data_IF_034228501472
#
_entry.id   IF_034228501472
#
_cell.length_a   1.000
_cell.length_b   1.000
_cell.length_c   1.000
_cell.angle_alpha   90.00
_cell.angle_beta   90.00
_cell.angle_gamma   90.00
#
_symmetry.space_group_name_H-M   'P 1'
#
loop_
_entity.id
_entity.type
_entity.pdbx_description
1 polymer ?
#
# COMPACT_ATOMS: atom_id res chain seq x y z
N UNK A 1 -29.35 -18.62 -15.93
CA UNK A 1 -29.43 -16.75 -16.23
C UNK A 1 -29.10 -16.24 -14.36
N UNK A 2 -28.23 -15.63 -14.60
CA UNK A 2 -27.41 -14.77 -13.39
C UNK A 2 -28.05 -13.14 -13.98
N UNK A 3 -28.74 -13.23 -13.51
CA UNK A 3 -29.62 -11.62 -13.20
C UNK A 3 -28.19 -11.02 -12.59
N UNK A 4 -27.45 -9.98 -13.65
CA UNK A 4 -26.93 -9.16 -13.16
C UNK A 4 -27.75 -8.22 -12.37
N UNK A 5 -26.80 -8.74 -11.10
CA UNK A 5 -27.44 -7.41 -9.87
C UNK A 5 -26.95 -5.86 -10.42
N UNK A 6 -27.90 -4.85 -10.49
CA UNK A 6 -27.89 -3.83 -10.69
C UNK A 6 -26.78 -3.02 -10.01
N UNK A 7 -26.04 -2.05 -10.42
CA UNK A 7 -25.39 -0.86 -9.89
C UNK A 7 -25.98 0.49 -9.09
N UNK A 8 -25.42 -0.13 -7.76
CA UNK A 8 -26.05 0.73 -6.97
C UNK A 8 -25.17 2.18 -6.50
N UNK A 9 -25.20 2.80 -6.65
CA UNK A 9 -24.75 4.47 -6.42
C UNK A 9 -25.27 5.45 -5.44
N UNK A 10 -26.32 5.13 -5.01
CA UNK A 10 -26.81 5.38 -3.19
C UNK A 10 -27.05 4.34 -2.93
N UNK A 11 -26.04 4.51 -1.76
CA UNK A 11 -26.12 3.05 -0.42
C UNK A 11 -26.93 3.51 0.61
N UNK A 12 -27.75 4.07 0.57
CA UNK A 12 -29.16 4.85 1.37
C UNK A 12 -31.11 3.77 0.73
N UNK A 13 -30.64 3.15 -0.19
CA UNK A 13 -31.71 2.74 -0.95
C UNK A 13 -31.64 1.18 -0.12
N UNK A 14 -30.22 0.67 0.10
CA UNK A 14 -30.14 -0.48 0.52
C UNK A 14 -30.44 -0.61 2.27
N UNK A 15 -30.66 0.79 2.79
CA UNK A 15 -30.75 0.62 4.48
C UNK A 15 -29.90 0.74 4.92
N UNK A 16 -30.23 1.49 6.43
CA UNK A 16 -28.63 1.43 7.27
C UNK A 16 -28.03 -0.07 7.60
N UNK A 17 -28.96 -1.12 7.69
CA UNK A 17 -28.05 -2.13 7.85
C UNK A 17 -26.84 -3.07 7.19
N UNK A 18 -27.69 -2.72 5.90
CA UNK A 18 -26.94 -3.51 4.80
C UNK A 18 -25.72 -2.33 4.35
N UNK A 19 -26.18 -0.76 4.55
CA UNK A 19 -24.66 0.11 4.78
C UNK A 19 -23.58 0.00 5.29
N UNK A 20 -24.33 -0.14 6.81
CA UNK A 20 -23.14 -0.99 7.69
C UNK A 20 -22.81 -1.81 7.59
N UNK A 21 -22.65 -2.74 6.95
CA UNK A 21 -22.81 -4.43 6.51
C UNK A 21 -21.40 -3.98 5.62
N UNK A 22 -21.65 -3.40 4.84
CA UNK A 22 -20.49 -2.89 3.39
C UNK A 22 -19.58 -2.11 3.54
N UNK A 23 -19.98 -1.28 4.70
CA UNK A 23 -18.90 -0.41 5.33
C UNK A 23 -17.91 -1.28 6.28
N UNK A 24 -18.39 -2.59 6.86
CA UNK A 24 -17.76 -3.12 7.34
C UNK A 24 -16.83 -4.30 6.46
N UNK A 25 -17.50 -4.89 5.52
CA UNK A 25 -16.64 -5.59 4.36
C UNK A 25 -15.34 -4.83 3.79
N UNK A 26 -15.54 -3.54 3.51
CA UNK A 26 -14.71 -2.36 3.19
C UNK A 26 -13.69 -2.06 4.13
N UNK A 27 -13.81 -2.38 5.67
CA UNK A 27 -12.89 -2.41 6.28
C UNK A 27 -11.77 -3.48 6.33
N UNK A 28 -12.54 -4.45 6.61
CA UNK A 28 -11.78 -5.96 5.98
C UNK A 28 -11.15 -6.29 5.21
N UNK A 29 -11.49 -5.37 4.29
CA UNK A 29 -10.77 -5.71 2.76
C UNK A 29 -9.64 -4.93 3.04
N UNK A 30 -9.51 -3.92 3.44
CA UNK A 30 -8.50 -2.85 3.47
C UNK A 30 -6.91 -3.60 4.84
N UNK A 31 -8.01 -4.33 5.93
CA UNK A 31 -7.18 -4.29 7.15
C UNK A 31 -5.99 -4.90 6.68
N UNK A 32 -6.05 -6.45 6.39
CA UNK A 32 -4.70 -7.01 6.38
C UNK A 32 -3.91 -6.49 5.41
N UNK A 33 -3.94 -5.91 4.32
CA UNK A 33 -2.86 -4.99 3.59
C UNK A 33 -2.21 -4.17 4.52
N UNK A 34 -3.55 -3.01 5.39
CA UNK A 34 -3.19 -1.79 5.82
C UNK A 34 -1.92 -2.24 7.32
N UNK A 35 -2.24 -3.58 7.66
CA UNK A 35 -1.26 -3.43 9.16
C UNK A 35 -0.03 -4.24 9.07
N UNK A 36 -0.13 -5.07 7.56
CA UNK A 36 1.24 -5.49 7.24
C UNK A 36 2.29 -4.58 7.24
N UNK A 37 2.15 -3.13 6.60
CA UNK A 37 3.00 -1.93 6.51
C UNK A 37 3.93 -2.14 7.76
N UNK A 38 2.96 -1.62 9.12
CA UNK A 38 3.91 -1.40 10.20
C UNK A 38 4.69 -2.53 10.74
N UNK A 39 4.02 -3.70 10.59
CA UNK A 39 4.74 -5.51 11.34
C UNK A 39 5.99 -5.21 10.24
N UNK A 40 6.05 -5.10 8.75
CA UNK A 40 7.13 -5.54 8.23
C UNK A 40 8.26 -4.19 8.80
N UNK A 41 7.60 -3.09 8.46
CA UNK A 41 8.72 -1.97 9.30
C UNK A 41 9.27 -2.02 10.75
N UNK A 42 8.67 -2.80 11.80
CA UNK A 42 8.71 -2.96 12.81
C UNK A 42 10.04 -4.20 12.53
N UNK A 43 10.31 -4.83 11.83
CA UNK A 43 11.30 -6.19 11.72
C UNK A 43 12.52 -5.12 11.10
N UNK A 44 12.56 -3.75 10.46
CA UNK A 44 13.99 -3.47 9.90
C UNK A 44 14.24 -2.45 10.88
N UNK A 45 13.24 -2.30 12.29
CA UNK A 45 13.59 -1.37 13.06
C UNK A 45 13.41 -1.97 14.80
N UNK A 46 13.59 -3.33 15.04
CA UNK A 46 14.03 -3.99 15.99
C UNK A 46 12.65 -3.95 16.86
N UNK A 47 11.35 -3.75 16.46
CA UNK A 47 10.37 -3.35 17.10
C UNK A 47 9.94 -2.12 17.55
N UNK A 48 10.71 -0.87 17.52
CA UNK A 48 10.87 -0.14 17.08
C UNK A 48 10.39 0.85 15.98
N UNK A 49 9.18 0.52 15.69
CA UNK A 49 8.55 0.62 14.29
C UNK A 49 7.40 1.61 14.42
N UNK A 50 6.45 1.40 13.38
CA UNK A 50 5.51 2.16 13.01
C UNK A 50 4.25 1.08 13.91
N UNK A 51 3.45 2.32 14.38
CA UNK A 51 2.16 1.75 15.25
C UNK A 51 1.20 1.47 14.18
N UNK A 52 0.23 -0.27 14.68
CA UNK A 52 -0.58 -0.35 14.46
C UNK A 52 -1.76 0.45 14.17
N UNK A 53 -1.94 1.21 15.72
CA UNK A 53 -2.68 1.67 15.87
C UNK A 53 -3.00 3.48 15.04
N UNK A 54 -1.69 3.87 14.68
CA UNK A 54 -1.26 5.30 14.25
C UNK A 54 -1.55 4.73 12.91
N UNK A 55 -1.32 3.97 12.21
CA UNK A 55 -1.36 3.41 11.12
C UNK A 55 -3.08 3.23 10.89
N UNK A 56 -3.81 2.75 11.79
CA UNK A 56 -4.76 2.73 11.37
C UNK A 56 -5.93 3.69 11.49
N UNK A 57 -5.83 4.54 12.09
CA UNK A 57 -6.54 6.28 12.61
C UNK A 57 -6.19 7.17 11.30
N UNK A 58 -4.43 6.99 10.90
CA UNK A 58 -3.72 7.87 9.56
C UNK A 58 -4.21 7.57 8.69
N UNK A 59 -4.96 5.77 8.31
CA UNK A 59 -5.69 5.11 7.21
C UNK A 59 -7.08 5.87 6.87
N UNK A 60 -7.85 6.04 8.58
CA UNK A 60 -9.11 6.00 8.07
C UNK A 60 -9.17 7.85 7.81
N UNK A 61 -8.13 8.74 8.57
CA UNK A 61 -8.52 10.20 8.60
C UNK A 61 -8.04 10.68 7.02
N UNK A 62 -6.83 10.08 6.43
CA UNK A 62 -6.20 9.62 5.73
C UNK A 62 -7.47 9.72 4.46
N UNK A 63 -8.44 8.36 4.50
CA UNK A 63 -9.27 7.99 3.48
C UNK A 63 -10.80 9.40 3.36
N UNK A 64 -11.29 9.80 4.66
CA UNK A 64 -12.02 10.84 4.51
C UNK A 64 -11.39 12.45 4.57
N UNK A 65 -9.29 12.87 4.70
CA UNK A 65 -9.71 13.97 3.84
C UNK A 65 -9.56 13.71 2.08
N UNK A 66 -9.27 12.79 1.98
CA UNK A 66 -8.89 11.94 0.30
C UNK A 66 -10.42 12.07 -0.38
N UNK A 67 -11.87 11.62 0.43
CA UNK A 67 -13.14 12.01 0.06
C UNK A 67 -13.63 13.52 -0.14
N UNK A 68 -13.02 14.27 1.29
CA UNK A 68 -13.19 15.81 1.28
C UNK A 68 -12.38 16.52 -0.12
N UNK A 69 -11.26 16.10 -0.58
CA UNK A 69 -10.36 16.70 -1.92
C UNK A 69 -11.69 16.31 -2.67
N UNK A 70 -12.25 14.86 -3.35
CA UNK A 70 -12.84 14.40 -4.17
C UNK A 70 -13.65 14.43 -4.39
N UNK A 71 -14.79 15.79 -4.04
CA UNK A 71 -15.65 16.42 -3.56
C UNK A 71 -16.40 14.94 -3.21
N UNK A 72 -16.53 14.34 -3.09
CA UNK A 72 -17.11 12.64 -2.03
C UNK A 72 -17.58 12.14 -2.84
N UNK A 73 -16.82 12.18 -3.97
CA UNK A 73 -17.65 11.53 -5.29
C UNK A 73 -16.36 9.65 -5.61
N UNK A 74 -15.35 9.79 -5.12
CA UNK A 74 -14.80 8.52 -5.24
C UNK A 74 -14.29 7.92 -4.74
N UNK A 75 -15.09 6.42 -4.98
CA UNK A 75 -15.30 5.16 -3.27
C UNK A 75 -13.89 4.76 -3.62
N UNK A 76 -12.70 5.36 -3.28
CA UNK A 76 -11.64 5.09 -2.79
C UNK A 76 -11.01 4.73 -1.54
N UNK A 77 -10.96 3.62 -0.99
CA UNK A 77 -9.92 3.44 0.25
C UNK A 77 -8.65 4.06 0.31
N UNK A 78 -8.11 4.81 1.62
CA UNK A 78 -6.20 5.24 1.85
C UNK A 78 -6.24 4.43 2.94
N UNK A 79 -4.89 3.03 2.33
CA UNK A 79 -4.37 2.27 3.38
C UNK A 79 -2.64 2.65 3.29
N UNK A 80 -1.91 1.88 4.19
CA UNK A 80 -0.18 2.07 4.56
C UNK A 80 0.11 1.25 2.88
N UNK A 81 0.64 2.22 2.52
CA UNK A 81 1.96 2.24 1.29
C UNK A 81 3.09 1.58 1.38
N UNK A 82 2.93 0.37 0.51
CA UNK A 82 3.98 -1.08 0.73
C UNK A 82 5.37 -0.45 -0.18
N UNK A 83 4.96 0.79 -1.07
CA UNK A 83 6.21 1.02 -2.10
C UNK A 83 7.74 2.00 -1.25
N UNK A 84 7.06 2.18 0.12
CA UNK A 84 7.63 3.24 1.09
C UNK A 84 8.98 1.80 2.18
N UNK A 85 8.50 0.82 1.88
CA UNK A 85 9.46 -0.46 2.48
C UNK A 85 11.26 -0.11 2.30
N UNK A 86 10.97 -0.45 1.20
CA UNK A 86 12.32 -0.06 0.61
C UNK A 86 13.22 1.05 1.64
N UNK A 87 12.72 2.25 1.44
CA UNK A 87 13.09 3.32 1.80
C UNK A 87 13.42 3.13 4.03
N UNK A 88 12.10 2.68 4.50
CA UNK A 88 11.95 2.22 5.92
C UNK A 88 13.76 2.24 6.05
N UNK A 89 13.55 0.04 5.41
CA UNK A 89 14.97 -0.23 4.95
C UNK A 89 15.87 0.15 5.15
N UNK A 90 16.10 1.11 4.04
CA UNK A 90 17.48 2.25 3.49
C UNK A 90 17.55 2.92 5.35
N UNK A 91 16.22 3.90 5.65
CA UNK A 91 16.86 4.67 6.87
C UNK A 91 17.29 4.06 8.03
N UNK A 92 16.57 2.89 8.44
CA UNK A 92 16.62 2.02 9.52
C UNK A 92 18.58 1.88 9.31
N UNK A 93 19.25 0.97 8.28
CA UNK A 93 20.03 0.85 8.12
C UNK A 93 21.43 2.61 7.98
N UNK A 94 20.97 3.39 8.14
CA UNK A 94 21.95 4.57 8.03
C UNK A 94 22.93 4.38 8.92
N UNK A 95 24.05 4.62 8.95
CA UNK A 95 25.30 4.52 9.51
C UNK A 95 25.89 5.87 9.77
N UNK A 96 25.60 6.95 8.95
CA UNK A 96 26.27 7.96 8.70
C UNK A 96 25.79 9.27 9.47
N UNK A 97 26.78 10.83 9.31
CA UNK A 97 26.26 11.93 9.99
C UNK A 97 25.69 11.80 11.22
N UNK A 98 24.65 12.43 11.66
CA UNK A 98 23.34 12.13 12.44
C UNK A 98 22.64 10.92 12.55
N UNK A 99 22.99 9.77 12.25
CA UNK A 99 22.14 8.61 12.50
C UNK A 99 23.36 7.74 13.04
N UNK A 100 24.53 8.04 13.07
CA UNK A 100 25.47 6.83 13.38
C UNK A 100 25.14 6.27 14.45
N UNK A 101 24.97 7.29 15.81
CA UNK A 101 24.82 6.98 16.81
C UNK A 101 23.21 6.63 17.41
N UNK A 102 22.22 6.86 16.61
CA UNK A 102 20.73 6.30 16.70
C UNK A 102 20.30 5.39 16.97
N UNK A 103 19.76 5.04 18.04
CA UNK A 103 18.74 4.09 17.92
C UNK A 103 17.76 3.66 16.94
N UNK A 104 17.67 2.23 16.84
CA UNK A 104 16.26 2.43 15.46
C UNK A 104 15.28 3.23 15.66
N UNK A 105 14.44 3.48 16.88
CA UNK A 105 13.39 4.20 17.36
C UNK A 105 13.52 5.45 16.46
N UNK A 106 14.73 6.01 17.05
CA UNK A 106 15.38 7.25 17.15
C UNK A 106 15.40 7.67 15.31
N UNK A 107 15.54 6.94 14.52
CA UNK A 107 15.60 7.04 13.26
C UNK A 107 14.08 7.27 12.58
N UNK A 108 13.14 6.27 12.96
CA UNK A 108 11.82 6.35 12.72
C UNK A 108 11.22 7.87 12.03
N UNK A 109 11.47 8.80 13.01
CA UNK A 109 10.46 10.12 12.97
C UNK A 109 11.45 10.56 11.39
N UNK A 110 12.70 10.33 11.24
CA UNK A 110 13.49 10.92 10.04
C UNK A 110 12.82 9.97 8.67
N UNK A 111 12.75 8.98 8.71
CA UNK A 111 11.77 8.37 7.54
C UNK A 111 10.86 9.08 7.38
N UNK A 112 9.89 9.07 8.34
CA UNK A 112 8.31 9.57 8.08
C UNK A 112 8.60 11.43 7.99
N UNK A 113 9.34 12.36 8.33
CA UNK A 113 9.76 13.51 7.62
C UNK A 113 10.10 13.25 6.32
N UNK A 114 10.69 12.43 5.76
CA UNK A 114 10.59 11.71 4.13
C UNK A 114 9.44 11.61 3.51
N UNK A 115 9.01 11.20 4.19
CA UNK A 115 7.52 10.82 3.60
C UNK A 115 6.76 11.89 3.64
N UNK A 116 6.86 13.13 4.63
CA UNK A 116 5.61 13.89 4.44
C UNK A 116 6.50 15.07 3.48
N UNK A 117 7.72 14.87 3.00
CA UNK A 117 7.99 15.94 1.73
C UNK A 117 7.55 14.80 0.44
N UNK A 118 7.89 13.37 0.13
CA UNK A 118 7.37 12.57 -0.48
C UNK A 118 5.74 12.90 -0.61
N UNK A 119 4.42 13.06 0.07
CA UNK A 119 3.35 13.60 0.15
C UNK A 119 3.44 15.41 -0.37
N UNK A 120 4.19 16.11 0.00
CA UNK A 120 3.83 17.29 -0.94
C UNK A 120 4.71 17.33 -2.40
N UNK A 121 5.04 16.11 -2.69
CA UNK A 121 5.58 16.52 -4.38
C UNK A 121 4.10 15.93 -4.69
N UNK A 122 3.17 15.18 -3.81
CA UNK A 122 1.91 15.15 -5.13
C UNK A 122 1.05 16.35 -5.64
N UNK A 123 1.22 17.18 -4.23
CA UNK A 123 0.45 18.56 -4.10
C UNK A 123 1.57 19.04 -5.69
N UNK A 124 2.57 18.75 -5.51
CA UNK A 124 3.29 19.55 -6.97
C UNK A 124 2.40 18.97 -8.00
N UNK A 125 2.28 17.65 -8.41
CA UNK A 125 2.21 16.77 -9.19
C UNK A 125 1.03 17.74 -9.53
N UNK A 126 0.18 17.37 -8.89
CA UNK A 126 -1.52 18.01 -8.90
C UNK A 126 -1.69 19.47 -9.23
N UNK A 127 -0.20 20.62 -8.91
CA UNK A 127 -0.66 21.58 -8.93
C UNK A 127 -0.26 21.96 -11.09
N UNK A 128 0.65 20.86 -11.38
CA UNK A 128 1.05 20.57 -12.98
C UNK A 128 0.08 19.79 -13.31
N UNK A 129 -1.14 19.00 -13.11
CA UNK A 129 -1.62 18.12 -13.69
C UNK A 129 -2.87 20.03 -13.80
N UNK A 130 -3.21 20.59 -12.66
CA UNK A 130 -4.14 21.71 -12.93
C UNK A 130 -3.54 22.69 -14.03
N UNK A 131 -2.68 23.01 -13.92
CA UNK A 131 -1.82 24.20 -14.80
C UNK A 131 -2.15 23.61 -16.63
N UNK A 132 -1.23 22.14 -16.92
CA UNK A 132 -0.93 21.67 -18.10
C UNK A 132 -1.47 20.79 -18.46
N UNK A 133 -2.80 20.67 -17.82
CA UNK A 133 -3.39 19.41 -18.03
C UNK A 133 -3.69 18.07 -18.06
N UNK A 134 -4.66 17.23 -17.97
CA UNK A 134 -4.28 15.91 -17.60
C UNK A 134 -3.62 15.23 -18.91
N UNK A 135 -3.85 15.59 -19.93
CA UNK A 135 -3.50 15.06 -21.45
C UNK A 135 -2.19 15.02 -21.63
N UNK A 136 -1.45 15.83 -21.51
CA UNK A 136 -0.08 16.15 -21.35
C UNK A 136 0.60 15.71 -20.00
N UNK A 137 0.35 15.68 -19.34
CA UNK A 137 0.64 14.86 -17.65
C UNK A 137 0.96 13.78 -18.23
N UNK A 138 0.01 12.60 -18.93
CA UNK A 138 -0.29 11.30 -19.14
C UNK A 138 0.32 10.75 -20.12
N UNK A 139 0.96 11.77 -21.27
CA UNK A 139 1.93 11.42 -22.00
C UNK A 139 3.32 11.04 -21.40
N UNK A 140 3.39 11.82 -20.13
CA UNK A 140 4.68 11.51 -19.73
C UNK A 140 4.97 9.97 -18.41
N UNK A 141 3.54 9.54 -18.08
CA UNK A 141 2.84 8.75 -17.35
C UNK A 141 1.90 7.60 -18.26
N UNK A 142 2.69 7.24 -19.06
CA UNK A 142 1.56 6.02 -19.80
C UNK A 142 1.46 5.41 -19.02
N UNK A 143 0.00 4.06 -19.36
CA UNK A 143 0.12 2.41 -19.03
C UNK A 143 2.10 1.82 -19.27
N UNK A 144 2.59 2.19 -20.15
CA UNK A 144 3.80 1.15 -20.42
C UNK A 144 4.85 1.94 -19.68
N UNK A 145 4.86 2.98 -18.68
CA UNK A 145 5.64 3.01 -17.48
C UNK A 145 4.82 2.82 -15.90
N UNK A 146 3.70 3.29 -16.03
CA UNK A 146 2.71 3.11 -14.67
C UNK A 146 2.62 2.05 -14.41
N UNK A 147 2.93 0.66 -15.51
CA UNK A 147 2.45 -1.05 -15.28
C UNK A 147 3.52 -1.53 -15.21
N UNK A 148 4.92 -1.42 -15.11
CA UNK A 148 5.66 -2.31 -15.14
C UNK A 148 6.54 -1.45 -13.81
N UNK A 149 5.88 -0.04 -13.23
CA UNK A 149 6.66 0.35 -11.73
C UNK A 149 5.81 -0.76 -11.13
N UNK A 150 4.35 -0.69 -11.00
CA UNK A 150 3.47 -1.44 -10.42
C UNK A 150 4.17 -2.55 -10.30
N UNK A 151 4.43 -3.43 -10.78
CA UNK A 151 5.27 -4.88 -11.45
C UNK A 151 6.14 -4.77 -10.40
N UNK A 152 7.26 -3.99 -10.54
CA UNK A 152 8.31 -3.36 -9.68
C UNK A 152 8.35 -3.48 -7.88
N UNK A 153 6.82 -3.08 -7.49
CA UNK A 153 6.24 -2.24 -6.44
C UNK A 153 6.43 -3.78 -5.32
N UNK A 154 5.54 -5.08 -6.10
CA UNK A 154 5.49 -6.28 -5.52
C UNK A 154 6.41 -6.94 -5.64
N UNK A 155 6.77 -7.46 -7.01
CA UNK A 155 8.10 -8.20 -7.15
C UNK A 155 9.61 -7.68 -6.36
N UNK A 156 9.59 -6.53 -6.40
CA UNK A 156 10.74 -5.95 -5.11
C UNK A 156 10.47 -6.55 -3.81
N UNK A 157 9.52 -6.65 -3.07
CA UNK A 157 8.89 -7.56 -1.96
C UNK A 157 8.84 -9.35 -1.64
N UNK A 158 9.14 -9.34 -2.99
CA UNK A 158 8.97 -11.05 -2.49
C UNK A 158 10.23 -11.50 -1.54
N UNK A 159 11.24 -11.11 -1.60
CA UNK A 159 12.79 -11.56 -0.95
C UNK A 159 11.44 -11.19 0.52
N UNK A 160 11.35 -10.51 0.93
CA UNK A 160 10.68 -10.46 2.56
C UNK A 160 10.09 -11.18 2.85
N UNK A 161 9.17 -11.80 1.74
CA UNK A 161 7.99 -12.66 2.17
C UNK A 161 8.47 -14.08 2.17
N UNK A 162 9.56 -14.38 1.63
CA UNK A 162 10.05 -15.47 1.47
C UNK A 162 10.92 -15.78 2.86
N UNK A 163 11.37 -14.45 3.52
CA UNK A 163 12.38 -14.62 4.59
C UNK A 163 11.32 -14.87 5.44
N UNK A 164 10.30 -14.36 5.94
CA UNK A 164 9.28 -14.21 6.66
C UNK A 164 8.55 -15.38 7.17
N UNK A 165 8.40 -16.62 5.68
CA UNK A 165 7.92 -18.02 5.70
C UNK A 165 8.78 -19.12 6.03
N UNK A 166 10.08 -18.36 5.80
CA UNK A 166 11.60 -19.62 6.10
C UNK A 166 11.04 -20.12 7.62
N UNK A 167 11.18 -19.22 8.34
CA UNK A 167 10.40 -19.32 9.77
C UNK A 167 9.78 -20.67 10.16
N UNK A 168 8.60 -20.65 9.44
CA UNK A 168 7.52 -22.15 9.49
C UNK A 168 7.23 -21.90 8.41
N UNK A 169 7.59 -22.73 7.62
CA UNK A 169 7.20 -23.24 5.47
C UNK A 169 5.65 -23.72 6.06
N UNK A 170 5.13 -24.03 7.31
CA UNK A 170 4.19 -25.11 6.89
C UNK A 170 3.11 -24.11 7.35
N UNK A 171 3.17 -23.28 8.56
CA UNK A 171 2.29 -22.10 8.79
C UNK A 171 2.04 -20.95 7.35
N UNK A 172 2.76 -21.21 6.70
CA UNK A 172 2.94 -20.05 5.45
C UNK A 172 2.35 -20.51 4.36
N UNK A 173 2.62 -21.79 4.16
CA UNK A 173 1.73 -22.50 2.65
C UNK A 173 -0.05 -22.69 3.35
N UNK A 174 -0.25 -22.62 4.55
CA UNK A 174 -1.83 -22.49 5.31
C UNK A 174 -2.13 -21.12 5.01
N UNK A 175 -1.25 -20.40 5.44
CA UNK A 175 -2.26 -19.03 5.48
C UNK A 175 -2.34 -18.57 3.89
N UNK A 176 -1.01 -18.81 2.66
CA UNK A 176 -1.32 -18.89 1.80
C UNK A 176 -2.24 -19.99 1.07
N UNK A 177 -2.56 -20.89 1.38
CA UNK A 177 -3.70 -21.82 0.86
C UNK A 177 -4.92 -21.23 1.31
N UNK A 178 -5.07 -21.15 2.24
CA UNK A 178 -6.55 -20.28 3.07
C UNK A 178 -6.83 -18.94 1.89
N UNK A 179 -5.70 -18.01 1.54
CA UNK A 179 -6.46 -17.16 1.10
C UNK A 179 -6.92 -17.51 -0.73
N UNK A 180 -5.84 -18.81 -0.93
CA UNK A 180 -6.59 -19.35 -2.51
C UNK A 180 -7.77 -19.71 -2.37
N UNK A 181 -8.15 -20.71 -1.76
CA UNK A 181 -9.13 -21.53 -1.50
C UNK A 181 -10.72 -19.87 -0.96
N UNK A 182 -10.22 -19.31 -0.53
CA UNK A 182 -11.53 -18.29 -0.08
C UNK A 182 -11.32 -17.41 -1.44
N UNK A 183 -10.30 -17.06 -2.25
CA UNK A 183 -10.28 -16.20 -3.66
C UNK A 183 -11.17 -16.68 -4.45
N UNK A 184 -11.19 -18.00 -4.57
CA UNK A 184 -11.22 -18.67 -5.71
C UNK A 184 -12.57 -19.39 -5.49
N UNK A 185 -12.51 -19.93 -4.51
CA UNK A 185 -14.00 -21.28 -4.12
C UNK A 185 -14.67 -20.50 -3.11
N UNK A 186 -14.45 -19.47 -2.49
CA UNK A 186 -15.16 -18.20 -1.80
C UNK A 186 -16.55 -17.74 -2.08
N UNK A 187 -17.51 -17.73 -1.36
CA UNK A 187 -19.15 -17.37 -1.91
C UNK A 187 -19.39 -16.07 -0.76
N UNK A 188 -19.80 -15.18 -0.99
CA UNK A 188 -20.42 -13.77 -0.18
C UNK A 188 -19.31 -12.96 0.39
N UNK A 189 -19.65 -12.51 1.82
CA UNK A 189 -18.58 -12.37 2.12
C UNK A 189 -17.13 -13.04 2.39
N UNK A 190 -17.00 -14.11 2.17
CA UNK A 190 -15.48 -14.98 2.75
C UNK A 190 -14.85 -14.47 1.25
N UNK A 191 -15.75 -14.81 0.10
CA UNK A 191 -14.68 -14.20 -1.34
C UNK A 191 -14.26 -12.81 -1.32
N UNK A 192 -15.03 -11.68 -0.39
CA UNK A 192 -14.49 -10.35 -0.03
C UNK A 192 -13.10 -10.03 0.82
N UNK A 193 -12.95 -11.06 1.66
CA UNK A 193 -12.54 -10.72 2.84
C UNK A 193 -11.12 -12.23 3.24
N UNK A 194 -10.53 -12.45 1.84
CA UNK A 194 -9.74 -13.81 1.72
C UNK A 194 -8.38 -13.47 2.65
N UNK A 195 -8.10 -12.23 2.29
CA UNK A 195 -6.83 -12.12 3.19
C UNK A 195 -6.75 -11.92 4.71
N UNK A 196 -8.02 -11.96 5.05
CA UNK A 196 -8.17 -11.92 6.93
C UNK A 196 -8.16 -13.21 7.33
N UNK A 197 -9.02 -14.15 6.15
CA UNK A 197 -9.40 -15.00 6.25
C UNK A 197 -8.39 -15.99 6.24
N UNK A 198 -7.02 -15.88 5.57
CA UNK A 198 -5.85 -16.83 5.75
C UNK A 198 -5.34 -16.24 7.03
N UNK A 199 -5.18 -15.00 7.67
CA UNK A 199 -4.26 -14.29 8.41
C UNK A 199 -5.52 -15.06 10.15
N UNK A 200 -6.76 -14.91 9.77
CA UNK A 200 -7.52 -15.89 11.03
C UNK A 200 -7.49 -17.20 11.41
N UNK A 201 -7.89 -17.70 10.42
CA UNK A 201 -7.60 -19.31 9.80
C UNK A 201 -6.02 -20.33 10.45
N UNK A 202 -4.81 -19.37 9.97
CA UNK A 202 -3.52 -19.57 10.06
C UNK A 202 -3.18 -19.37 11.23
N UNK A 203 -3.48 -18.04 12.08
CA UNK A 203 -3.05 -18.11 13.58
C UNK A 203 -3.98 -19.13 14.39
N UNK A 204 -5.27 -19.00 14.21
CA UNK A 204 -6.06 -20.30 15.10
C UNK A 204 -5.07 -21.85 15.12
N UNK A 205 -4.68 -21.96 13.60
CA UNK A 205 -4.26 -22.97 13.87
C UNK A 205 -2.88 -23.33 14.13
N UNK A 206 -1.96 -22.18 14.04
CA UNK A 206 -0.94 -21.69 15.26
C UNK A 206 -0.75 -21.84 16.96
N UNK A 207 -2.40 -21.09 16.94
CA UNK A 207 -2.14 -20.99 18.09
C UNK A 207 -2.70 -22.85 18.96
N UNK A 208 -3.51 -23.52 18.19
CA UNK A 208 -3.63 -24.95 18.25
C UNK A 208 -1.82 -25.81 18.52
N UNK A 209 -1.16 -25.56 17.55
CA UNK A 209 0.18 -25.97 17.38
C UNK A 209 0.92 -25.75 19.01
N UNK A 210 0.80 -24.60 18.81
CA UNK A 210 1.15 -24.10 20.22
C UNK A 210 0.92 -24.38 21.70
N UNK A 211 -0.54 -25.03 21.78
CA UNK A 211 -1.05 -25.23 22.45
C UNK A 211 -0.39 -26.86 22.71
N UNK A 212 -0.50 -27.36 21.44
CA UNK A 212 0.65 -29.09 21.80
C UNK A 212 1.45 -29.32 22.11
N UNK A 213 2.46 -28.06 22.06
CA UNK A 213 3.87 -28.08 22.56
C UNK A 213 4.83 -27.94 21.23
N UNK A 214 3.98 -27.75 20.18
CA UNK A 214 4.91 -27.48 19.07
C UNK A 214 5.64 -26.08 18.53
N UNK A 215 7.00 -26.15 18.36
CA UNK A 215 7.66 -25.40 17.99
C UNK A 215 8.28 -25.25 16.74
N UNK A 216 8.84 -23.56 16.48
CA UNK A 216 9.42 -23.68 15.25
C UNK A 216 10.61 -24.18 14.84
N UNK A 217 10.91 -24.66 13.24
CA UNK A 217 12.19 -25.45 13.47
C UNK A 217 13.34 -25.22 13.70
N UNK A 218 13.73 -23.88 14.06
CA UNK A 218 14.44 -23.24 14.92
C UNK A 218 14.38 -23.48 16.59
N UNK A 219 13.78 -24.40 17.17
CA UNK A 219 13.29 -24.23 18.37
C UNK A 219 12.59 -23.15 19.57
N UNK A 220 12.54 -21.92 18.62
CA UNK A 220 11.75 -20.68 19.34
C UNK A 220 9.75 -21.05 18.99
N UNK A 221 9.62 -20.40 20.25
CA UNK A 221 8.34 -20.56 20.25
C UNK A 221 7.22 -19.77 19.42
N UNK A 222 6.35 -20.29 19.14
CA UNK A 222 5.37 -19.59 17.60
C UNK A 222 4.78 -18.43 18.41
N UNK A 223 4.36 -18.68 19.32
CA UNK A 223 3.39 -17.00 19.82
C UNK A 223 4.26 -16.90 21.21
N UNK A 224 4.15 -15.42 21.38
CA UNK A 224 4.51 -14.99 22.56
C UNK A 224 3.08 -13.75 23.08
N UNK A 225 2.26 -14.44 24.00
CA UNK A 225 1.29 -13.45 24.34
C UNK A 225 1.66 -12.32 25.82
N UNK A 226 2.86 -12.34 25.83
CA UNK A 226 2.98 -11.40 27.07
C UNK A 226 2.44 -9.77 26.79
N UNK A 227 2.62 -9.49 25.62
CA UNK A 227 2.38 -7.84 25.16
C UNK A 227 0.80 -7.53 24.90
N UNK A 228 0.04 -8.76 24.29
CA UNK A 228 -1.66 -8.70 24.64
C UNK A 228 -1.96 -8.88 25.98
N UNK A 229 -1.72 -9.38 26.58
CA UNK A 229 -1.94 -10.10 28.20
C UNK A 229 -2.28 -8.73 28.85
N UNK A 230 -0.77 -8.01 28.58
CA UNK A 230 -0.89 -6.63 29.46
C UNK A 230 -1.28 -5.40 28.74
N UNK A 231 -1.77 -5.37 27.51
CA UNK A 231 -2.21 -4.19 26.95
C UNK A 231 -3.52 -3.95 27.44
N UNK A 232 -3.90 -2.94 27.25
CA UNK A 232 -5.25 -2.14 27.72
C UNK A 232 -6.51 -2.65 26.89
N UNK A 233 -7.63 -1.84 26.93
CA UNK A 233 -8.61 -2.12 25.51
C UNK A 233 -9.24 -1.21 24.93
N UNK A 234 -8.24 0.05 25.61
CA UNK A 234 -8.89 1.53 25.22
C UNK A 234 -7.82 2.33 25.71
N UNK A 235 -7.00 2.78 24.28
CA UNK A 235 -6.02 3.93 24.80
C UNK A 235 -5.45 4.78 23.00
N UNK A 236 -5.19 5.52 23.71
CA UNK A 236 -4.63 6.80 22.56
C UNK A 236 -4.06 5.87 21.62
N UNK A 237 -4.03 6.39 20.66
CA UNK A 237 -2.48 6.00 19.42
C UNK A 237 -1.38 6.74 19.62
N UNK A 238 -0.40 5.85 20.07
CA UNK A 238 1.18 6.33 20.08
C UNK A 238 1.71 7.45 19.43
N UNK A 239 0.91 8.60 18.96
CA UNK A 239 1.72 9.59 17.73
C UNK A 239 2.74 10.25 18.59
N UNK A 240 3.85 10.00 17.29
CA UNK A 240 4.95 10.73 17.21
C UNK A 240 5.38 11.37 15.99
N UNK A 241 5.89 12.71 16.52
CA UNK A 241 6.00 13.65 15.48
C UNK A 241 7.35 13.01 15.02
N UNK A 242 7.35 13.50 13.39
CA UNK A 242 8.16 13.21 12.43
C UNK A 242 9.42 14.04 12.64
N UNK A 243 10.51 14.05 12.21
CA UNK A 243 11.95 15.16 12.13
C UNK A 243 12.21 14.94 10.39
N UNK A 244 13.01 16.25 10.18
CA UNK A 244 13.57 16.78 8.80
C UNK A 244 15.11 16.44 8.93
N UNK A 245 15.69 15.38 8.02
CA UNK A 245 16.88 15.47 7.62
C UNK A 245 16.76 14.99 6.26
N UNK A 246 18.13 16.06 5.61
CA UNK A 246 18.14 16.15 4.17
C UNK A 246 18.53 14.64 3.76
N UNK A 247 19.49 13.71 4.28
CA UNK A 247 19.47 12.45 3.78
C UNK A 247 18.24 11.11 3.62
N UNK A 248 17.26 11.69 4.86
CA UNK A 248 16.45 10.83 4.83
C UNK A 248 15.11 10.65 3.95
N UNK A 249 15.00 12.31 3.52
CA UNK A 249 14.24 13.08 2.44
C UNK A 249 14.67 12.90 1.39
N UNK A 250 16.18 12.54 1.10
CA UNK A 250 16.13 12.21 -0.34
C UNK A 250 16.43 11.04 -0.61
N UNK A 251 16.02 10.13 0.22
CA UNK A 251 15.56 8.69 0.52
C UNK A 251 14.47 8.39 0.44
N UNK A 252 13.56 9.22 0.90
CA UNK A 252 12.00 8.72 0.64
C UNK A 252 11.34 9.77 -0.47
N UNK A 253 11.79 10.76 -0.56
CA UNK A 253 11.06 11.61 -1.30
C UNK A 253 10.97 11.31 -2.82
N UNK A 254 11.91 10.74 -3.76
CA UNK A 254 11.90 10.06 -4.56
C UNK A 254 11.11 8.90 -5.44
N UNK A 255 10.57 8.32 -4.32
CA UNK A 255 9.59 6.72 -3.94
C UNK A 255 8.39 7.49 -4.34
N UNK A 256 7.90 9.00 -4.14
CA UNK A 256 6.73 9.58 -4.50
C UNK A 256 6.39 9.57 -5.98
N UNK A 257 7.44 9.51 -6.94
CA UNK A 257 7.44 9.05 -8.51
C UNK A 257 6.53 7.43 -8.82
N UNK A 258 7.20 7.17 -7.90
CA UNK A 258 6.53 5.93 -7.76
C UNK A 258 4.82 5.61 -7.64
N UNK A 259 4.45 5.92 -6.39
CA UNK A 259 3.29 6.24 -5.81
C UNK A 259 2.36 6.93 -6.46
N UNK A 260 2.70 8.12 -7.12
CA UNK A 260 1.83 8.70 -7.61
C UNK A 260 1.04 8.31 -9.13
N UNK A 261 1.92 7.15 -9.81
CA UNK A 261 1.49 6.16 -11.26
C UNK A 261 0.88 5.04 -10.79
N UNK A 262 1.57 4.53 -9.00
CA UNK A 262 0.28 3.10 -8.58
C UNK A 262 -1.20 4.28 -8.23
N UNK A 263 -0.97 5.68 -8.02
CA UNK A 263 -2.75 6.37 -7.60
C UNK A 263 -3.53 6.60 -9.04
N UNK A 264 -2.40 6.86 -10.00
CA UNK A 264 -3.00 7.09 -11.30
C UNK A 264 -3.47 5.91 -11.80
N UNK A 265 -3.09 4.60 -11.80
CA UNK A 265 -3.61 3.43 -12.26
C UNK A 265 -4.46 3.08 -11.34
N UNK A 266 -4.40 3.21 -9.89
CA UNK A 266 -5.96 2.99 -9.34
C UNK A 266 -7.12 3.34 -9.40
N UNK A 267 -7.00 4.77 -10.08
CA UNK A 267 -8.01 5.26 -10.12
C UNK A 267 -8.52 5.46 -11.43
N UNK A 268 -7.68 5.04 -12.47
CA UNK A 268 -8.17 3.91 -13.44
C UNK A 268 -8.80 3.29 -13.80
N UNK A 269 -8.35 2.46 -12.58
CA UNK A 269 -9.03 0.87 -12.56
C UNK A 269 -10.43 1.45 -11.44
N UNK A 270 -10.58 2.01 -10.99
CA UNK A 270 -11.68 2.41 -10.32
C UNK A 270 -12.57 2.85 -10.88
N UNK A 271 -12.58 3.63 -12.16
CA UNK A 271 -13.44 4.31 -12.92
C UNK A 271 -13.97 4.02 -14.26
N UNK A 272 -13.04 2.58 -14.30
CA UNK A 272 -13.42 1.26 -15.27
C UNK A 272 -14.71 0.45 -14.35
N UNK A 273 -14.19 0.21 -13.20
CA UNK A 273 -15.31 -0.30 -12.13
C UNK A 273 -16.78 0.04 -12.28
N UNK A 274 -16.64 1.42 -12.10
CA UNK A 274 -17.84 1.93 -11.11
C UNK A 274 -18.50 2.59 -12.72
N UNK A 275 -17.35 3.04 -14.34
CA UNK A 275 -18.15 3.27 -15.29
C UNK A 275 -18.13 4.52 -15.13
N UNK A 276 -17.59 5.90 -13.85
CA UNK A 276 -17.57 6.97 -13.58
C UNK A 276 -15.99 7.34 -14.17
N UNK A 277 -15.67 8.38 -15.50
CA UNK A 277 -14.51 9.11 -15.22
C UNK A 277 -13.89 10.05 -13.92
N UNK A 278 -12.97 9.38 -13.13
CA UNK A 278 -12.74 10.52 -12.10
C UNK A 278 -11.58 11.12 -12.51
N UNK A 279 -11.20 10.54 -13.65
CA UNK A 279 -9.60 11.82 -13.59
C UNK A 279 -10.52 12.96 -14.66
N UNK A 280 -11.18 12.85 -14.83
CA UNK A 280 -12.06 13.82 -15.62
C UNK A 280 -12.65 14.95 -14.43
N UNK A 281 -13.95 14.15 -13.74
CA UNK A 281 -14.49 14.69 -12.48
C UNK A 281 -14.81 13.80 -11.36
N UNK A 282 -14.10 13.97 -10.37
CA UNK A 282 -13.72 15.24 -9.70
C UNK A 282 -12.42 15.85 -10.60
N UNK A 283 -11.33 15.36 -11.16
CA UNK A 283 -10.22 15.92 -11.88
C UNK A 283 -8.80 15.16 -11.03
N UNK A 284 -8.39 14.19 -11.70
CA UNK A 284 -6.86 13.93 -11.16
C UNK A 284 -6.14 14.50 -10.37
N UNK A 285 -6.23 16.01 -10.51
CA UNK A 285 -5.44 16.53 -9.79
C UNK A 285 -6.01 16.72 -8.47
N UNK A 286 -7.51 16.43 -8.10
CA UNK A 286 -7.94 16.23 -6.30
C UNK A 286 -7.86 15.52 -5.86
N UNK A 287 -7.31 14.41 -6.82
CA UNK A 287 -7.12 13.02 -6.03
C UNK A 287 -5.72 12.64 -5.64
N UNK A 288 -4.63 13.73 -6.54
CA UNK A 288 -3.50 13.70 -6.56
C UNK A 288 -3.75 14.48 -4.79
N UNK A 289 -3.96 15.52 -5.01
CA UNK A 289 -3.92 16.51 -3.30
C UNK A 289 -4.95 15.62 -2.46
N UNK A 290 -5.17 15.20 -2.69
CA UNK A 290 -6.22 14.01 -1.51
C UNK A 290 -5.28 13.00 -0.94
N UNK A 291 -4.64 11.88 -1.64
CA UNK A 291 -3.67 10.87 -1.76
C UNK A 291 -2.02 11.85 -0.89
N UNK A 292 -1.44 13.07 -1.79
CA UNK A 292 -0.64 13.20 -0.89
C UNK A 292 -0.73 14.33 0.37
N UNK A 293 -2.12 14.55 0.64
CA UNK A 293 -2.27 15.12 2.59
C UNK A 293 -2.66 14.01 2.78
N UNK A 294 -3.22 12.66 2.63
CA UNK A 294 -3.35 11.72 3.35
C UNK A 294 -2.11 11.32 3.71
N UNK A 295 -0.86 11.37 2.69
CA UNK A 295 0.53 10.64 3.10
C UNK A 295 1.25 11.53 3.75
N UNK A 296 1.35 12.82 3.81
CA UNK A 296 2.13 14.04 4.60
C UNK A 296 1.19 13.89 6.01
N UNK A 297 -0.08 13.90 6.07
CA UNK A 297 -0.68 13.78 7.15
C UNK A 297 -0.46 12.42 8.69
N UNK A 298 -0.26 11.37 7.82
CA UNK A 298 0.00 10.21 8.47
C UNK A 298 1.34 10.19 8.95
N UNK A 299 2.47 10.64 8.07
CA UNK A 299 3.72 10.38 8.37
C UNK A 299 4.26 11.60 9.22
N UNK A 300 3.56 12.63 9.27
CA UNK A 300 3.30 13.81 10.21
C UNK A 300 3.58 13.28 11.38
N UNK A 301 2.43 12.62 11.61
CA UNK A 301 2.40 11.76 13.07
C UNK A 301 2.40 10.63 13.55
N UNK A 302 4.06 9.92 12.86
CA UNK A 302 4.31 8.24 13.04
C UNK A 302 3.83 7.87 12.23
N UNK A 303 2.76 7.71 11.02
CA UNK A 303 2.08 6.80 10.19
C UNK A 303 2.96 6.39 8.99
N UNK A 304 3.04 5.83 8.29
CA UNK A 304 3.55 4.75 7.01
C UNK A 304 2.47 5.94 6.00
N UNK A 305 3.11 6.22 4.78
CA UNK A 305 2.67 6.70 3.84
C UNK A 305 1.23 6.14 3.21
N UNK A 306 0.30 7.23 2.86
CA UNK A 306 -1.09 6.53 2.58
C UNK A 306 -0.97 6.25 1.39
N UNK A 307 -1.92 5.05 0.47
CA UNK A 307 -2.18 5.12 -0.86
C UNK A 307 -3.48 4.29 -1.36
N UNK A 308 -3.74 4.68 -2.55
CA UNK A 308 -5.14 3.99 -3.16
C UNK A 308 -4.72 2.75 -2.90
N UNK A 309 -6.00 1.83 -2.74
CA UNK A 309 -6.18 0.40 -2.63
C UNK A 309 -7.45 -0.24 -3.50
N UNK A 310 -6.55 -1.08 -4.07
CA UNK A 310 -7.08 -2.29 -5.12
C UNK A 310 -7.90 -2.93 -4.96
N UNK A 311 -7.40 -3.22 -3.25
CA UNK A 311 -8.36 -4.68 -2.51
C UNK A 311 -9.71 -3.95 -2.47
N UNK A 312 -9.85 -2.90 -2.17
CA UNK A 312 -11.35 -2.23 -1.99
C UNK A 312 -12.05 -1.86 -3.15
N UNK A 313 -11.29 -2.04 -4.46
CA UNK A 313 -11.69 -1.30 -5.79
C UNK A 313 -12.55 -3.26 -6.16
N UNK A 314 -11.86 -4.02 -6.03
CA UNK A 314 -12.44 -5.69 -5.59
C UNK A 314 -13.83 -6.19 -4.91
N UNK A 315 -13.82 -4.76 -3.98
CA UNK A 315 -15.20 -5.01 -2.80
C UNK A 315 -16.41 -4.40 -3.85
N UNK A 316 -16.00 -3.03 -4.38
CA UNK A 316 -17.13 -2.28 -5.32
C UNK A 316 -17.24 -3.29 -6.63
N UNK A 317 -16.77 -4.15 -7.02
CA UNK A 317 -16.75 -5.12 -8.26
C UNK A 317 -17.87 -6.09 -8.19
N UNK A 318 -17.53 -6.95 -6.68
CA UNK A 318 -17.98 -7.71 -6.14
C UNK A 318 -19.56 -7.32 -5.34
N UNK A 319 -19.53 -6.44 -5.07
CA UNK A 319 -21.27 -6.03 -4.32
C UNK A 319 -21.69 -4.76 -5.42
N UNK A 320 -20.99 -4.44 -5.92
CA UNK A 320 -21.64 -3.57 -7.32
C UNK A 320 -22.22 -2.09 -6.45
N UNK A 321 -21.79 -1.93 -5.33
CA UNK A 321 -22.47 -0.53 -4.57
C UNK A 321 -21.50 0.15 -4.75
N UNK A 322 -21.59 1.44 -5.42
CA UNK A 322 -20.50 2.07 -5.71
C UNK A 322 -20.43 3.61 -5.27
N UNK A 323 -21.55 3.79 -4.12
CA UNK A 323 -21.65 4.86 -3.35
C UNK A 323 -20.25 4.91 -2.56
N UNK A 324 -19.66 5.77 -2.70
CA UNK A 324 -18.37 6.21 -1.62
C UNK A 324 -18.55 6.30 0.33
N UNK A 325 -19.94 6.66 0.72
CA UNK A 325 -20.40 6.56 1.65
C UNK A 325 -19.98 5.26 2.43
N UNK A 326 -19.91 4.50 1.87
CA UNK A 326 -19.50 2.65 2.18
C UNK A 326 -17.95 2.87 2.65
N UNK A 327 -17.32 3.69 1.64
CA UNK A 327 -15.93 3.24 2.03
C UNK A 327 -15.67 4.44 2.98
N UNK A 328 -16.42 5.50 3.37
CA UNK A 328 -16.64 6.58 4.45
C UNK A 328 -16.78 6.09 6.18
N UNK A 329 -17.39 4.53 5.71
CA UNK A 329 -17.94 3.83 6.92
C UNK A 329 -17.25 2.86 7.65
N UNK A 330 -16.20 3.01 6.54
CA UNK A 330 -15.07 1.98 6.28
C UNK A 330 -13.69 2.32 7.38
N UNK A 331 -13.48 3.81 6.80
CA UNK A 331 -12.78 4.94 7.32
C UNK A 331 -13.18 4.92 9.09
N UNK A 332 -14.17 4.98 9.50
CA UNK A 332 -14.75 5.50 10.77
C UNK A 332 -14.60 3.94 11.57
N UNK A 333 -14.43 3.08 10.87
CA UNK A 333 -14.48 1.94 11.52
C UNK A 333 -13.00 1.85 11.69
N UNK A 334 -12.01 1.69 11.06
CA UNK A 334 -10.38 2.23 11.27
C UNK A 334 -9.84 2.84 12.16
N UNK A 335 -10.40 3.64 12.23
CA UNK A 335 -10.26 5.11 13.74
C UNK A 335 -11.13 4.31 14.74
N UNK A 336 -12.08 4.16 14.82
CA UNK A 336 -12.38 3.57 15.96
C UNK A 336 -11.98 2.11 16.79
N UNK A 337 -11.21 1.28 15.89
CA UNK A 337 -10.17 -0.09 15.78
C UNK A 337 -9.02 0.61 17.04
N UNK A 338 -8.70 2.08 15.98
CA UNK A 338 -7.10 2.34 16.30
C UNK A 338 -7.16 2.46 17.64
N UNK A 339 -8.23 2.82 18.86
CA UNK A 339 -8.21 3.07 20.19
C UNK A 339 -7.88 2.11 20.80
N UNK A 340 -7.99 0.72 20.30
CA UNK A 340 -7.72 -0.57 20.85
C UNK A 340 -6.09 -1.13 20.97
N UNK A 341 -5.69 -1.03 21.92
CA UNK A 341 -4.33 -1.51 22.46
C UNK A 341 -4.14 -2.71 22.02
N UNK A 342 -5.13 -3.65 22.33
CA UNK A 342 -5.40 -4.89 22.31
C UNK A 342 -5.62 -5.36 21.32
N UNK A 343 -6.14 -5.06 20.44
CA UNK A 343 -6.69 -5.62 19.10
C UNK A 343 -4.55 -5.24 18.15
N UNK A 344 -4.35 -4.34 18.66
CA UNK A 344 -2.84 -3.57 17.98
C UNK A 344 -1.70 -4.70 18.63
N UNK A 345 -1.66 -5.05 19.86
CA UNK A 345 -1.25 -6.12 20.12
C UNK A 345 -1.66 -7.91 20.08
N UNK A 346 -2.84 -7.79 19.55
CA UNK A 346 -2.71 -9.52 18.96
C UNK A 346 -2.87 -9.82 17.67
N UNK A 347 -2.98 -8.61 16.90
CA UNK A 347 -2.21 -8.33 15.37
C UNK A 347 -0.72 -8.11 15.75
N UNK A 348 -0.09 -7.61 15.94
CA UNK A 348 1.58 -7.29 16.94
C UNK A 348 1.87 -9.42 17.21
N UNK A 349 1.29 -10.11 17.95
CA UNK A 349 1.72 -11.41 17.84
C UNK A 349 1.13 -12.29 16.97
N UNK A 350 1.02 -12.03 15.34
CA UNK A 350 1.00 -12.70 14.50
C UNK A 350 2.92 -13.36 14.14
N UNK A 351 2.70 -14.98 14.24
CA UNK A 351 4.03 -15.21 13.61
C UNK A 351 4.53 -14.91 12.22
N UNK A 352 5.92 -14.85 12.02
CA UNK A 352 6.36 -14.18 11.04
C UNK A 352 6.05 -15.21 9.58
N UNK A 353 5.94 -16.36 9.66
CA UNK A 353 5.63 -17.42 9.00
C UNK A 353 4.40 -17.03 8.50
N UNK A 354 2.98 -16.91 9.13
CA UNK A 354 1.83 -16.38 9.09
C UNK A 354 2.27 -15.37 7.59
N UNK A 355 2.61 -14.27 8.46
CA UNK A 355 2.99 -13.11 7.77
C UNK A 355 3.82 -13.05 6.45
N UNK A 356 4.80 -13.65 6.09
CA UNK A 356 5.49 -14.41 4.96
C UNK A 356 4.47 -15.48 4.21
N UNK A 357 2.96 -15.90 4.46
CA UNK A 357 2.70 -16.56 3.56
C UNK A 357 1.39 -15.45 3.18
N UNK A 358 0.61 -14.59 3.70
CA UNK A 358 0.23 -13.92 3.30
C UNK A 358 0.43 -12.79 2.25
N UNK A 359 1.66 -12.42 2.65
CA UNK A 359 2.36 -10.86 2.15
C UNK A 359 2.65 -11.79 0.60
N UNK A 360 3.15 -13.31 0.33
CA UNK A 360 3.60 -13.72 -0.63
C UNK A 360 2.25 -13.50 -1.79
N UNK A 361 1.35 -13.51 -1.25
CA UNK A 361 -0.45 -13.64 -2.23
C UNK A 361 -0.27 -12.20 -2.43
N UNK A 362 -0.30 -11.50 -1.64
CA UNK A 362 -0.42 -9.91 -1.81
C UNK A 362 0.43 -8.82 -2.74
N UNK A 363 1.77 -9.67 -2.20
CA UNK A 363 3.27 -8.89 -3.48
C UNK A 363 2.88 -9.20 -4.55
N UNK A 364 2.53 -10.65 -4.74
CA UNK A 364 1.80 -11.43 -5.96
C UNK A 364 0.60 -10.39 -6.65
N UNK A 365 -0.49 -9.84 -6.00
CA UNK A 365 -1.45 -9.45 -6.52
C UNK A 365 -1.08 -8.08 -6.53
N UNK A 366 -0.57 -7.27 -5.72
CA UNK A 366 0.07 -5.79 -6.25
C UNK A 366 0.62 -5.86 -7.94
N UNK A 367 1.60 -7.07 -7.87
CA UNK A 367 2.48 -7.00 -9.02
C UNK A 367 1.43 -7.36 -10.36
N UNK A 368 0.01 -8.61 -10.04
CA UNK A 368 -0.41 -8.72 -10.86
C UNK A 368 -1.89 -7.60 -11.75
N UNK A 369 -1.85 -6.45 -10.82
CA UNK A 369 -2.27 -5.41 -10.86
C UNK A 369 -1.86 -4.61 -12.10
N UNK A 370 -0.34 -4.86 -11.73
CA UNK A 370 0.07 -3.83 -12.60
C UNK A 370 0.43 -4.63 -14.22
N UNK A 371 0.75 -5.82 -14.21
CA UNK A 371 0.20 -6.53 -15.71
C UNK A 371 -1.17 -6.08 -16.30
N UNK A 372 -2.36 -6.15 -15.34
CA UNK A 372 -3.63 -5.79 -15.74
C UNK A 372 -3.40 -4.26 -16.31
N UNK A 373 -2.89 -3.69 -15.46
CA UNK A 373 -3.00 -1.96 -15.96
C UNK A 373 -1.89 -2.14 -17.18
N UNK A 374 -1.14 -2.79 -17.68
CA UNK A 374 -0.33 -2.48 -19.09
C UNK A 374 -1.84 -4.01 -20.29
N UNK A 375 -2.19 -5.12 -19.74
CA UNK A 375 -3.37 -5.51 -20.47
C UNK A 375 -4.69 -4.36 -21.14
N UNK A 376 -5.37 -4.30 -19.98
CA UNK A 376 -6.42 -3.42 -20.23
C UNK A 376 -6.40 -2.44 -20.98
N UNK A 377 -4.78 -1.11 -20.74
CA UNK A 377 -4.81 -0.08 -21.69
C UNK A 377 -4.08 -0.76 -23.05
N UNK A 378 -3.88 -2.15 -23.36
CA UNK A 378 -3.61 -2.56 -24.93
C UNK A 378 -2.17 -2.16 -25.23
N UNK A 379 -1.01 -1.99 -24.16
CA UNK A 379 -0.04 -1.30 -24.33
C UNK A 379 0.77 -2.57 -25.52
N UNK A 380 1.21 -2.17 -26.41
CA UNK A 380 1.64 -2.86 -27.30
C UNK A 380 3.37 -2.80 -27.28
N UNK A 381 3.86 -3.92 -27.04
CA UNK A 381 5.18 -4.38 -26.81
C UNK A 381 6.13 -5.25 -27.93
N UNK A 382 5.42 -5.27 -29.35
CA UNK A 382 6.20 -5.44 -30.54
C UNK A 382 6.57 -4.20 -31.14
N UNK A 383 6.22 -3.16 -30.20
CA UNK A 383 6.80 -1.76 -30.57
C UNK A 383 8.09 -2.12 -29.85
N UNK A 384 9.49 -1.87 -30.40
CA UNK A 384 10.85 -1.88 -29.25
C UNK A 384 10.80 -0.58 -28.59
N UNK A 385 10.22 0.45 -29.08
CA UNK A 385 10.15 1.40 -28.16
C UNK A 385 9.57 1.61 -26.17
N UNK A 386 8.53 0.52 -26.64
CA UNK A 386 7.76 0.28 -25.32
C UNK A 386 8.51 -1.11 -24.61
N UNK A 387 9.23 -1.66 -25.33
CA UNK A 387 9.38 -2.97 -24.92
C UNK A 387 11.16 -2.32 -24.32
N UNK A 388 11.93 -1.15 -24.95
CA UNK A 388 12.92 -1.08 -23.78
C UNK A 388 12.44 -0.36 -22.72
N UNK A 389 11.75 0.87 -22.94
CA UNK A 389 10.96 1.32 -21.76
C UNK A 389 10.29 0.28 -20.33
N UNK A 390 9.98 -1.25 -20.64
CA UNK A 390 9.19 -1.31 -19.83
C UNK A 390 10.53 -2.09 -19.47
N UNK A 391 11.55 -2.90 -20.29
CA UNK A 391 12.57 -3.89 -19.88
C UNK A 391 13.42 -3.20 -18.93
N UNK A 392 13.94 -1.86 -19.53
CA UNK A 392 14.91 -0.71 -18.16
C UNK A 392 14.09 -0.73 -16.80
N UNK A 393 12.86 -0.21 -16.78
CA UNK A 393 12.33 0.13 -15.76
C UNK A 393 11.79 -1.57 -14.89
N UNK A 394 11.76 -2.58 -14.83
CA UNK A 394 11.72 -4.13 -15.01
C UNK A 394 12.71 -4.40 -14.34
N UNK A 395 14.09 -4.17 -14.66
CA UNK A 395 15.70 -4.63 -14.65
C UNK A 395 16.35 -3.90 -13.56
N UNK A 396 15.80 -2.12 -13.98
CA UNK A 396 15.71 -1.50 -12.53
C UNK A 396 15.23 -1.41 -11.47
N UNK A 397 14.18 -1.66 -11.65
CA UNK A 397 13.60 -1.88 -9.52
C UNK A 397 13.25 -3.21 -9.15
N UNK A 398 14.16 -4.20 -10.32
CA UNK A 398 14.25 -5.70 -9.42
C UNK A 398 16.11 -5.37 -9.26
N UNK A 399 16.89 -4.99 -10.18
CA UNK A 399 18.51 -5.27 -10.28
C UNK A 399 19.22 -4.66 -9.07
N UNK A 400 19.05 -3.40 -9.40
CA UNK A 400 19.78 -2.45 -8.15
C UNK A 400 18.70 -2.76 -6.68
N UNK A 401 18.56 -3.89 -6.04
CA UNK A 401 18.37 -4.46 -4.96
C UNK A 401 18.07 -2.86 -3.46
N UNK A 402 19.31 -2.47 -2.89
CA UNK A 402 19.24 -1.81 -1.79
C UNK A 402 19.26 -0.29 -2.46
N UNK A 403 19.71 -0.35 -3.77
CA UNK A 403 19.89 0.96 -4.68
C UNK A 403 20.93 1.57 -4.86
N UNK A 404 21.20 2.67 -5.46
CA UNK A 404 22.57 3.42 -6.04
C UNK A 404 23.02 4.19 -5.03
N UNK A 405 23.89 4.48 -3.90
CA UNK A 405 24.07 5.39 -2.88
C UNK A 405 25.64 6.23 -3.91
N UNK A 406 25.45 7.44 -3.52
CA UNK A 406 26.10 8.46 -4.08
C UNK A 406 26.69 9.43 -3.42
N UNK A 407 27.80 9.94 -3.32
CA UNK A 407 28.02 11.19 -2.01
C UNK A 407 27.80 12.67 -2.92
N UNK A 408 27.04 13.49 -2.53
CA UNK A 408 27.46 14.73 -3.17
C UNK A 408 27.56 15.62 -2.03
N UNK A 409 28.76 16.56 -2.04
CA UNK A 409 28.72 17.66 -1.15
C UNK A 409 28.74 17.19 0.36
N UNK A 410 29.52 15.93 0.35
CA UNK A 410 29.66 15.27 2.09
C UNK A 410 28.70 14.71 2.17
N UNK A 411 27.12 14.19 1.73
CA UNK A 411 25.88 14.03 1.71
C UNK A 411 25.56 13.06 0.99
N UNK A 412 25.35 11.53 1.99
CA UNK A 412 25.02 10.29 1.49
C UNK A 412 23.69 9.83 0.66
N UNK A 413 23.31 9.84 -0.52
CA UNK A 413 21.95 9.97 -0.80
C UNK A 413 22.18 8.53 -1.16
N UNK A 414 21.35 8.29 -1.18
CA UNK A 414 20.44 6.73 -1.47
C UNK A 414 19.00 6.81 -2.10
N UNK A 415 19.50 5.87 -3.66
CA UNK A 415 18.24 6.37 -4.36
C UNK A 415 17.71 4.92 -4.39
N UNK A 416 16.73 4.33 -4.42
CA UNK A 416 15.90 3.29 -4.02
C UNK A 416 15.52 2.89 -5.34
N UNK A 417 15.69 1.07 -5.60
CA UNK A 417 15.63 0.74 -7.27
C UNK A 417 14.12 1.09 -7.64
N UNK A 418 13.36 0.88 -6.63
CA UNK A 418 11.79 1.94 -7.68
C UNK A 418 11.91 3.29 -7.55
N UNK A 419 12.81 4.18 -7.15
CA UNK A 419 13.32 5.70 -7.77
C UNK A 419 13.87 5.57 -8.79
N UNK A 420 14.85 4.42 -9.20
CA UNK A 420 15.50 4.78 -9.85
C UNK A 420 14.55 4.38 -11.21
N UNK A 421 14.09 3.43 -11.39
CA UNK A 421 13.00 2.81 -12.08
C UNK A 421 11.95 3.85 -12.86
N UNK A 422 11.78 4.18 -11.63
CA UNK A 422 10.64 5.24 -11.88
C UNK A 422 11.28 6.66 -12.95
N UNK A 423 12.21 7.32 -12.14
CA UNK A 423 13.31 8.07 -13.22
C UNK A 423 13.31 7.84 -14.31
N UNK A 424 14.14 6.71 -14.52
CA UNK A 424 14.72 6.02 -15.84
C UNK A 424 13.96 5.23 -16.79
N UNK A 425 12.50 5.39 -16.63
CA UNK A 425 11.03 5.09 -17.16
C UNK A 425 10.36 5.98 -17.58
N UNK A 426 10.55 7.16 -16.30
CA UNK A 426 10.05 8.25 -17.58
C UNK A 426 10.74 9.32 -18.44
N UNK A 427 12.22 9.33 -17.85
CA UNK A 427 13.27 9.75 -18.86
C UNK A 427 13.17 9.18 -20.30
N UNK A 428 13.41 8.10 -20.41
CA UNK A 428 13.18 7.10 -21.35
C UNK A 428 11.60 7.35 -22.56
N UNK A 429 11.14 7.33 -21.54
CA UNK A 429 9.51 7.58 -22.32
C UNK A 429 9.39 8.94 -22.89
N UNK A 430 10.16 9.87 -22.26
CA UNK A 430 10.38 10.99 -22.93
C UNK A 430 10.86 11.30 -23.95
N UNK A 431 12.29 10.84 -24.08
CA UNK A 431 13.45 11.22 -25.06
C UNK A 431 13.38 10.10 -26.05
N UNK A 432 12.84 9.33 -26.24
CA UNK A 432 12.71 7.94 -27.51
C UNK A 432 11.56 8.48 -28.22
N UNK A 433 10.92 8.79 -30.03
CA UNK A 433 10.62 9.02 -30.81
C UNK A 433 9.06 7.86 -30.46
N UNK A 434 8.21 8.27 -30.84
CA UNK A 434 6.85 7.94 -31.02
C UNK A 434 5.92 8.27 -30.10
N UNK A 435 4.24 8.31 -30.38
CA UNK A 435 3.31 8.63 -29.12
C UNK A 435 2.85 7.35 -29.53
N UNK A 436 2.57 6.21 -28.68
CA UNK A 436 1.68 5.08 -29.00
C UNK A 436 0.82 5.04 -27.14
N UNK A 437 0.27 6.15 -26.87
CA UNK A 437 -0.79 6.02 -25.07
C UNK A 437 -1.27 7.78 -26.01
N UNK A 438 -2.70 7.69 -26.76
CA UNK A 438 -3.90 8.51 -26.67
C UNK A 438 -4.26 8.45 -25.55
N UNK A 439 -4.53 9.54 -24.48
CA UNK A 439 -5.46 9.38 -23.27
C UNK A 439 -6.84 9.98 -23.97
N UNK A 440 -8.03 9.15 -24.32
CA UNK A 440 -9.66 9.75 -24.50
C UNK A 440 -9.18 10.29 -23.41
N UNK A 441 -10.33 11.86 -23.65
CA UNK A 441 -10.93 12.58 -22.86
C UNK A 441 -12.56 12.15 -22.16
#
# INVERSE_FOLDING_TARGET
>A
MNQKKEAIYDARELGVPKMLLLGLQHMFAMFGATILVPILVNTYFNGEGLSIQVTLICAGIGTLFFHLCTKLKVPAFLGSSFAFLGGFHTVANLDTGIFKDMSMGEKLPYACGGIVVAGALYLVLALVVKLVGVKRVMRFLPPVVTGPIIICIGLSLAPSAVNNAKTNWILAIIAFAVIVIFNIWGKGMFKIIPILMGVVISYVVAFILFKCGVHNPDGSAIFTFKAVKDAGWVDLPPFQLCKFNITSILVMAPIALATMMEHIGDISAISATTGNNFIKDPGLHRTQIGDGLATAFAAAFGGPANTTYGENTGVLELSRVYDPRVVRLAAVYAILLSFSPKVAECIGSLPASIIGGVSFMLYGMISAIGVRNVVENKVDFTKSRNLIVAAVILVSGLGFGNGITFTVAGTSITLTSLAIAAILGIALNAILPGKDYEFDE
#
